data_IF_126007556041
#
_entry.id   IF_126007556041
#
_cell.length_a   1.000
_cell.length_b   1.000
_cell.length_c   1.000
_cell.angle_alpha   90.00
_cell.angle_beta   90.00
_cell.angle_gamma   90.00
#
_symmetry.space_group_name_H-M   'P 1'
#
loop_
_entity.id
_entity.type
_entity.pdbx_description
1 polymer ?
#
# COMPACT_ATOMS: atom_id res chain seq x y z
N UNK A 1 1.86 -22.80 -2.12
CA UNK A 1 1.57 -21.77 -1.75
C UNK A 1 2.50 -20.99 -1.41
N UNK A 2 3.88 -21.52 -0.37
CA UNK A 2 4.52 -20.63 0.35
C UNK A 2 5.82 -20.59 -1.15
N UNK A 3 5.66 -19.35 -1.68
CA UNK A 3 6.61 -18.68 -2.71
C UNK A 3 6.42 -17.09 -2.39
N UNK A 4 7.45 -16.60 -2.40
CA UNK A 4 7.24 -15.33 -1.80
C UNK A 4 6.81 -14.59 -3.27
N UNK A 5 6.98 -14.63 -4.04
CA UNK A 5 6.42 -14.13 -5.15
C UNK A 5 5.24 -14.38 -5.77
N UNK A 6 4.05 -15.15 -5.26
CA UNK A 6 2.89 -15.56 -4.76
C UNK A 6 2.36 -14.61 -3.95
N UNK A 7 2.85 -14.59 -2.82
CA UNK A 7 2.21 -13.76 -1.60
C UNK A 7 2.46 -12.14 -2.04
N UNK A 8 3.66 -11.57 -2.76
CA UNK A 8 3.58 -10.22 -3.45
C UNK A 8 2.79 -10.50 -4.88
N UNK A 9 2.10 -10.92 -5.59
CA UNK A 9 0.89 -11.14 -5.98
C UNK A 9 -0.22 -11.08 -5.33
N UNK A 10 -0.62 -11.23 -4.30
CA UNK A 10 -1.47 -11.37 -3.62
C UNK A 10 -2.11 -10.07 -3.05
N UNK A 11 -0.89 -9.32 -2.70
CA UNK A 11 -0.30 -8.11 -1.89
C UNK A 11 -1.04 -6.97 -3.30
N UNK A 12 -0.38 -7.24 -4.73
CA UNK A 12 -0.78 -6.49 -5.42
C UNK A 12 -1.82 -6.29 -5.97
N UNK A 13 -2.41 -7.32 -5.99
CA UNK A 13 -3.97 -7.88 -6.60
C UNK A 13 -4.96 -7.17 -5.19
N UNK A 14 -4.64 -7.25 -3.90
CA UNK A 14 -5.34 -6.51 -3.18
C UNK A 14 -5.57 -4.93 -3.02
N UNK A 15 -4.85 -4.24 -3.91
CA UNK A 15 -4.84 -2.90 -4.38
C UNK A 15 -5.51 -2.90 -5.91
N UNK A 16 -6.34 -3.76 -6.56
CA UNK A 16 -7.10 -3.52 -7.12
C UNK A 16 -7.12 -4.67 -8.26
N UNK A 17 -7.23 -4.27 -9.75
CA UNK A 17 -6.72 -5.46 -11.13
C UNK A 17 -5.77 -5.26 -11.70
N UNK A 18 -4.94 -6.35 -12.11
CA UNK A 18 -3.31 -6.23 -12.68
C UNK A 18 -3.53 -7.05 -13.83
N UNK A 19 -2.94 -6.71 -15.10
CA UNK A 19 -2.55 -7.38 -16.19
C UNK A 19 -1.41 -8.14 -15.90
N UNK A 20 -0.87 -9.59 -16.23
CA UNK A 20 0.19 -9.87 -16.09
C UNK A 20 1.75 -9.31 -16.65
N UNK A 21 1.68 -8.29 -17.63
CA UNK A 21 2.44 -7.27 -17.35
C UNK A 21 2.83 -6.71 -16.59
N UNK A 22 1.80 -5.82 -15.76
CA UNK A 22 2.03 -5.21 -14.70
C UNK A 22 2.43 -5.62 -13.62
N UNK A 23 1.77 -7.04 -13.34
CA UNK A 23 2.42 -7.25 -12.34
C UNK A 23 3.96 -7.85 -12.54
N UNK A 24 3.86 -8.42 -13.59
CA UNK A 24 5.66 -8.75 -13.74
C UNK A 24 6.59 -7.70 -13.73
N UNK A 25 6.52 -6.51 -13.72
CA UNK A 25 7.04 -5.54 -13.84
C UNK A 25 7.17 -5.09 -12.14
N UNK A 26 6.17 -4.72 -11.77
CA UNK A 26 6.02 -4.61 -10.15
C UNK A 26 6.95 -5.08 -9.50
N UNK A 27 6.49 -6.75 -9.72
CA UNK A 27 7.61 -7.72 -8.75
C UNK A 27 9.06 -7.98 -9.62
N UNK A 28 9.66 -7.02 -10.57
CA UNK A 28 11.02 -7.78 -11.01
C UNK A 28 11.02 -9.12 -11.66
N UNK A 29 9.93 -9.62 -12.47
CA UNK A 29 9.79 -10.50 -12.52
C UNK A 29 9.59 -10.92 -14.36
N UNK A 30 9.76 -12.10 -15.20
CA UNK A 30 9.18 -12.27 -16.11
C UNK A 30 7.90 -12.75 -16.85
N UNK A 31 7.24 -11.58 -17.64
CA UNK A 31 5.57 -12.20 -17.78
C UNK A 31 5.58 -13.84 -18.15
N UNK A 32 6.42 -14.43 -18.07
CA UNK A 32 6.56 -15.94 -18.70
C UNK A 32 6.30 -16.69 -16.95
N UNK A 33 7.13 -16.42 -16.23
CA UNK A 33 7.22 -16.92 -14.64
C UNK A 33 5.94 -16.17 -13.93
N UNK A 34 5.36 -15.00 -13.88
CA UNK A 34 4.70 -14.30 -13.17
C UNK A 34 3.06 -15.34 -14.06
N UNK A 35 2.93 -15.36 -15.44
CA UNK A 35 2.19 -16.30 -16.08
C UNK A 35 1.78 -17.75 -14.97
N UNK A 36 3.06 -18.43 -14.46
CA UNK A 36 2.86 -19.52 -14.21
C UNK A 36 2.52 -19.62 -12.59
N UNK A 37 2.79 -18.47 -12.03
CA UNK A 37 2.44 -18.42 -10.54
C UNK A 37 0.67 -17.84 -10.57
N UNK A 38 0.75 -17.05 -11.69
CA UNK A 38 -1.22 -16.63 -11.32
C UNK A 38 -1.81 -18.02 -11.91
N UNK A 39 -1.04 -19.50 -12.52
CA UNK A 39 -1.95 -20.16 -13.27
C UNK A 39 -2.21 -21.08 -11.76
N UNK A 40 -0.94 -21.25 -10.82
CA UNK A 40 -1.02 -21.73 -9.45
C UNK A 40 -1.98 -21.38 -8.59
N UNK A 41 -2.09 -19.85 -8.64
CA UNK A 41 -3.10 -19.05 -7.57
C UNK A 41 -4.56 -19.02 -8.60
N UNK A 42 -4.60 -19.47 -9.41
CA UNK A 42 -6.27 -19.54 -10.28
C UNK A 42 -6.29 -21.05 -9.91
N UNK A 43 -5.21 -22.25 -10.12
CA UNK A 43 -5.76 -23.37 -9.79
C UNK A 43 -6.18 -23.48 -8.60
N UNK A 44 -5.70 -23.06 -7.39
CA UNK A 44 -6.31 -22.85 -6.20
C UNK A 44 -7.17 -22.08 -6.03
N UNK A 45 -8.09 -21.67 -6.71
CA UNK A 45 -8.99 -20.61 -6.34
C UNK A 45 -8.86 -19.23 -5.93
N UNK A 46 -7.53 -18.93 -5.93
CA UNK A 46 -7.45 -17.75 -5.09
C UNK A 46 -7.44 -16.25 -5.63
N UNK A 47 -7.15 -16.80 -7.36
CA UNK A 47 -7.54 -15.34 -7.84
C UNK A 47 -8.52 -16.16 -9.29
N UNK A 48 -8.65 -14.58 -9.81
CA UNK A 48 -10.02 -14.63 -10.72
C UNK A 48 -9.48 -13.83 -11.84
N UNK A 49 -10.33 -14.15 -13.22
CA UNK A 49 -9.81 -13.67 -14.57
C UNK A 49 -11.05 -13.46 -14.73
N UNK A 50 -10.65 -12.01 -15.22
CA UNK A 50 -12.15 -10.72 -16.18
C UNK A 50 -11.45 -10.11 -17.54
N UNK A 51 -11.65 -10.50 -18.68
CA UNK A 51 -11.37 -9.87 -19.91
C UNK A 51 -12.38 -8.41 -19.85
N UNK A 52 -11.30 -6.96 -19.71
CA UNK A 52 -12.09 -6.03 -20.15
C UNK A 52 -11.30 -5.50 -21.23
N UNK A 53 -12.05 -5.42 -22.46
CA UNK A 53 -11.65 -5.10 -23.88
C UNK A 53 -10.49 -5.97 -24.59
N UNK A 54 -9.21 -5.46 -24.86
CA UNK A 54 -8.03 -6.39 -24.73
C UNK A 54 -7.05 -6.76 -23.64
N UNK A 55 -7.69 -6.06 -22.90
CA UNK A 55 -6.74 -6.67 -21.66
C UNK A 55 -7.59 -8.01 -20.64
N UNK A 56 -6.82 -8.78 -20.19
CA UNK A 56 -7.00 -9.98 -18.76
C UNK A 56 -6.54 -9.27 -18.10
N UNK A 57 -7.35 -8.83 -16.93
CA UNK A 57 -7.14 -8.58 -16.01
C UNK A 57 -7.28 -9.74 -14.66
N UNK A 58 -6.72 -9.76 -13.85
CA UNK A 58 -6.21 -10.75 -12.45
C UNK A 58 -6.91 -9.37 -11.42
N UNK A 59 -7.83 -10.22 -10.57
CA UNK A 59 -8.05 -9.98 -9.57
C UNK A 59 -8.14 -11.05 -8.13
N UNK A 60 -8.21 -10.93 -6.89
CA UNK A 60 -8.25 -11.66 -5.52
C UNK A 60 -9.77 -12.16 -6.03
N UNK A 61 -10.08 -13.80 -5.87
CA UNK A 61 -11.60 -14.01 -5.56
C UNK A 61 -12.46 -13.65 -4.68
N UNK A 62 -11.61 -13.52 -3.48
CA UNK A 62 -12.56 -12.55 -2.54
C UNK A 62 -11.48 -11.80 -1.90
N UNK A 63 -11.98 -11.03 -0.81
CA UNK A 63 -11.55 -10.02 0.60
C UNK A 63 -10.77 -10.70 1.15
N UNK A 64 -11.46 -12.67 1.71
CA UNK A 64 -10.97 -13.31 2.35
C UNK A 64 -9.90 -13.94 2.00
N UNK A 65 -9.33 -13.78 1.31
CA UNK A 65 -7.86 -14.51 -0.02
C UNK A 65 -6.86 -13.42 0.74
N UNK A 66 -7.27 -12.03 0.83
CA UNK A 66 -6.02 -10.68 1.36
C UNK A 66 -6.16 -10.96 2.99
N UNK A 67 -7.44 -11.03 3.84
CA UNK A 67 -7.08 -11.09 4.90
C UNK A 67 -6.67 -12.66 5.25
N UNK A 68 -6.50 -13.60 5.02
CA UNK A 68 -6.05 -14.83 5.40
C UNK A 68 -4.47 -14.63 5.06
N UNK A 69 -4.10 -13.85 4.20
CA UNK A 69 -2.62 -13.25 3.95
C UNK A 69 -2.06 -12.36 5.19
N UNK A 70 -3.17 -11.85 5.50
CA UNK A 70 -2.67 -10.64 6.80
C UNK A 70 -2.73 -11.24 7.77
N UNK A 71 -3.61 -12.36 8.00
CA UNK A 71 -3.07 -13.57 9.36
C UNK A 71 -2.06 -14.02 9.19
N UNK A 72 -1.66 -14.49 8.05
CA UNK A 72 -0.55 -15.87 8.01
C UNK A 72 0.35 -14.77 8.11
N UNK A 73 0.65 -13.37 8.00
CA UNK A 73 1.51 -11.99 7.66
C UNK A 73 2.11 -11.83 8.96
N UNK A 74 0.90 -11.46 9.98
CA UNK A 74 1.14 -11.17 11.35
C UNK A 74 1.52 -12.35 12.08
N UNK A 75 1.13 -13.57 12.17
CA UNK A 75 1.53 -14.32 12.80
C UNK A 75 3.21 -14.73 12.36
N UNK A 76 3.58 -14.60 11.33
CA UNK A 76 5.05 -14.12 11.02
C UNK A 76 5.87 -13.69 11.38
N UNK A 77 5.13 -12.53 11.69
CA UNK A 77 6.22 -10.77 12.41
C UNK A 77 5.82 -11.75 14.30
N UNK A 78 4.71 -12.51 14.41
CA UNK A 78 4.78 -12.59 16.02
C UNK A 78 5.76 -13.64 16.35
N UNK A 79 6.05 -14.45 15.38
CA UNK A 79 6.90 -15.66 15.81
C UNK A 79 8.63 -15.22 14.77
N UNK A 80 9.09 -14.01 14.83
CA UNK A 80 9.90 -13.68 14.33
C UNK A 80 9.96 -12.25 14.58
N UNK A 81 10.51 -12.17 15.92
CA UNK A 81 10.69 -10.82 16.48
C UNK A 81 11.98 -9.88 15.88
N UNK A 82 12.75 -10.76 15.17
CA UNK A 82 14.07 -9.91 14.17
C UNK A 82 13.25 -9.43 13.23
N UNK A 83 12.11 -9.96 12.20
CA UNK A 83 11.56 -8.67 11.80
C UNK A 83 11.11 -7.67 12.67
N UNK A 84 10.10 -7.82 13.52
CA UNK A 84 9.76 -6.09 14.15
C UNK A 84 11.04 -5.37 14.36
N UNK A 85 12.31 -5.99 15.62
CA UNK A 85 13.01 -5.36 15.51
C UNK A 85 14.21 -4.47 13.95
N UNK A 86 14.12 -5.24 13.06
CA UNK A 86 14.97 -4.21 11.77
C UNK A 86 13.83 -3.30 11.05
N UNK A 87 12.79 -3.70 11.32
CA UNK A 87 11.53 -2.69 11.07
C UNK A 87 11.86 -1.12 11.98
N UNK A 88 11.63 -1.85 13.15
CA UNK A 88 11.86 -0.50 14.21
C UNK A 88 13.26 0.44 14.45
N UNK A 89 14.03 -0.27 14.05
CA UNK A 89 15.46 0.21 13.74
C UNK A 89 15.73 0.65 12.40
N UNK A 90 15.23 0.66 11.08
CA UNK A 90 15.02 1.18 9.81
C UNK A 90 14.00 2.54 10.20
N UNK A 91 12.87 2.41 11.16
CA UNK A 91 12.00 3.52 11.82
C UNK A 91 12.69 4.63 12.31
N UNK A 92 13.66 4.18 13.27
CA UNK A 92 13.95 4.95 13.98
C UNK A 92 15.42 5.17 13.36
N UNK A 93 16.44 5.23 12.35
CA UNK A 93 17.34 5.88 11.82
C UNK A 93 16.47 7.07 10.59
N UNK A 94 15.44 6.78 10.04
CA UNK A 94 14.89 7.79 9.03
C UNK A 94 14.58 8.71 10.05
N UNK A 95 14.46 8.92 11.47
CA UNK A 95 13.53 10.03 12.37
C UNK A 95 12.26 9.73 12.26
N UNK A 96 11.53 8.59 11.58
CA UNK A 96 10.38 8.65 11.66
C UNK A 96 9.64 8.38 13.23
N UNK A 97 8.65 9.42 13.55
CA UNK A 97 8.39 9.06 14.66
C UNK A 97 7.26 7.62 15.54
N UNK A 98 7.92 6.98 15.81
CA UNK A 98 7.44 5.90 16.41
C UNK A 98 6.09 5.25 16.38
N UNK A 99 4.90 6.46 16.71
CA UNK A 99 3.69 5.89 16.59
C UNK A 99 3.36 6.55 14.95
N UNK A 100 2.73 5.43 14.58
CA UNK A 100 1.40 6.14 13.49
C UNK A 100 0.20 6.16 14.09
N UNK A 101 -0.77 6.68 13.00
CA UNK A 101 -2.28 6.63 13.27
C UNK A 101 -2.31 5.64 12.52
N UNK A 102 -3.97 4.48 13.34
CA UNK A 102 -4.74 3.85 12.61
C UNK A 102 -5.80 4.20 11.96
N UNK A 103 -6.18 3.28 10.93
CA UNK A 103 -7.35 3.55 10.33
C UNK A 103 -8.57 4.71 10.76
N UNK A 104 -9.03 3.49 11.93
CA UNK A 104 -10.07 4.03 12.88
C UNK A 104 -9.87 5.38 13.12
N UNK A 105 -8.95 5.26 13.93
CA UNK A 105 -8.88 6.88 14.21
C UNK A 105 -7.90 8.08 13.18
N UNK A 106 -7.77 7.59 11.73
CA UNK A 106 -7.80 8.69 11.02
C UNK A 106 -9.23 8.70 10.43
N UNK A 107 -9.94 7.53 9.95
CA UNK A 107 -11.44 8.34 9.21
C UNK A 107 -11.92 9.15 9.68
N UNK A 108 -12.35 9.32 11.06
CA UNK A 108 -13.08 10.49 11.98
C UNK A 108 -12.26 12.19 11.85
N UNK A 109 -10.64 11.73 11.51
CA UNK A 109 -9.96 13.00 11.30
C UNK A 109 -10.66 13.84 10.19
N UNK A 110 -10.13 12.66 9.12
CA UNK A 110 -10.29 13.01 7.57
C UNK A 110 -11.94 13.42 7.24
N UNK A 111 -13.29 12.70 7.78
CA UNK A 111 -14.13 13.65 7.82
C UNK A 111 -14.20 15.16 8.30
N UNK A 112 -13.77 15.42 8.81
CA UNK A 112 -13.65 16.56 9.98
C UNK A 112 -12.86 17.83 9.01
N UNK A 113 -12.13 17.47 8.11
CA UNK A 113 -10.97 17.63 7.49
C UNK A 113 -9.96 18.21 8.33
N UNK A 114 -9.55 17.47 9.38
CA UNK A 114 -7.92 18.36 10.30
C UNK A 114 -7.01 17.49 10.19
N UNK A 115 -7.04 17.03 9.42
CA UNK A 115 -5.58 16.70 8.47
C UNK A 115 -5.38 16.12 6.66
N UNK A 116 -4.06 16.29 5.87
CA UNK A 116 -4.34 16.03 5.41
C UNK A 116 -3.43 15.01 4.90
N UNK A 117 -4.64 13.95 3.76
CA UNK A 117 -3.70 12.51 3.53
C UNK A 117 -3.15 12.17 2.30
N UNK A 118 -1.36 12.07 2.37
CA UNK A 118 -1.07 11.79 1.17
C UNK A 118 -0.54 10.28 0.61
N UNK A 119 -0.59 10.41 -0.54
CA UNK A 119 -0.57 8.60 -1.25
C UNK A 119 0.97 9.10 -2.11
N UNK A 120 2.21 7.96 -0.82
CA UNK A 120 3.29 8.46 -1.90
C UNK A 120 3.85 7.04 -2.26
N UNK A 121 2.65 6.33 -3.02
CA UNK A 121 2.47 5.09 -4.04
C UNK A 121 3.17 6.31 -5.18
N UNK A 122 3.46 4.66 -6.68
CA UNK A 122 3.37 5.39 -7.75
C UNK A 122 1.93 6.49 -8.47
N UNK A 123 1.84 7.07 -9.00
CA UNK A 123 0.91 7.40 -9.58
C UNK A 123 -0.25 6.22 -10.33
N UNK A 124 0.27 5.21 -10.91
CA UNK A 124 -0.24 4.45 -11.19
C UNK A 124 -1.15 3.37 -10.49
N UNK A 125 -0.56 2.97 -9.21
CA UNK A 125 -1.60 2.52 -7.80
C UNK A 125 -2.01 3.28 -7.04
N UNK A 126 -2.00 4.83 -7.36
CA UNK A 126 -2.95 5.94 -6.83
C UNK A 126 -4.11 5.82 -8.26
N UNK A 127 -3.88 5.57 -9.08
CA UNK A 127 -5.14 5.44 -9.99
C UNK A 127 -5.77 4.84 -10.01
N UNK A 128 -5.31 3.35 -9.90
CA UNK A 128 -6.06 2.16 -9.55
C UNK A 128 -7.17 1.88 -8.55
N UNK A 129 -6.58 2.75 -7.49
CA UNK A 129 -7.11 3.15 -6.23
C UNK A 129 -6.46 3.35 -5.16
N UNK A 130 -7.24 4.55 -4.18
CA UNK A 130 -6.70 5.04 -3.37
C UNK A 130 -7.51 5.39 -2.08
N UNK A 131 -6.99 5.79 -0.67
CA UNK A 131 -8.40 6.29 -0.05
C UNK A 131 -8.63 7.89 -0.13
N UNK A 132 -10.42 7.67 -0.28
CA UNK A 132 -10.68 8.93 -0.41
C UNK A 132 -10.12 10.35 0.13
N UNK A 133 -10.44 11.30 -0.51
CA UNK A 133 -9.40 13.21 -0.19
C UNK A 133 -8.19 12.65 -0.19
N UNK A 134 -7.71 11.50 -0.49
CA UNK A 134 -5.61 11.32 -0.06
C UNK A 134 -5.35 12.26 -1.79
N UNK A 135 -3.68 13.16 -1.59
CA UNK A 135 -3.82 13.95 -2.17
C UNK A 135 -2.53 12.86 -3.00
N UNK A 136 -2.26 12.22 -4.30
CA UNK A 136 -1.35 12.01 -4.50
C UNK A 136 -0.11 12.46 -4.70
N UNK A 137 1.06 12.43 -4.39
CA UNK A 137 2.37 12.58 -4.25
C UNK A 137 3.44 11.61 -3.97
N UNK A 138 3.50 11.22 -5.01
CA UNK A 138 4.95 9.99 -5.32
C UNK A 138 6.04 10.59 -4.47
N UNK A 139 6.54 9.19 -4.20
CA UNK A 139 8.40 9.40 -2.90
C UNK A 139 8.93 10.26 -3.74
N UNK A 140 8.99 9.89 -4.84
CA UNK A 140 9.94 10.39 -6.18
C UNK A 140 9.57 11.79 -6.95
N UNK A 141 8.53 12.46 -6.03
CA UNK A 141 8.26 14.12 -6.28
C UNK A 141 7.69 14.97 -5.12
N UNK A 142 7.94 14.12 -4.25
CA UNK A 142 7.42 14.57 -2.84
C UNK A 142 8.84 15.74 -2.74
N UNK A 143 9.90 15.75 -2.86
CA UNK A 143 10.51 16.88 -2.94
C UNK A 143 10.53 17.77 -3.43
N UNK A 144 10.36 18.09 -4.46
CA UNK A 144 9.88 18.99 -5.66
C UNK A 144 8.25 19.62 -5.48
N UNK A 145 7.29 18.66 -4.61
CA UNK A 145 6.20 19.46 -3.94
C UNK A 145 5.65 20.05 -2.66
N UNK A 146 7.01 20.26 -1.79
CA UNK A 146 7.26 20.89 -1.05
C UNK A 146 6.74 22.11 -0.88
N UNK A 147 6.50 22.92 -1.63
CA UNK A 147 6.02 23.67 -1.84
C UNK A 147 4.60 24.27 -1.90
N UNK A 148 3.68 23.15 -2.52
CA UNK A 148 2.77 23.56 -2.58
C UNK A 148 1.74 22.83 -1.20
N UNK A 149 2.45 22.30 -0.31
CA UNK A 149 2.45 21.40 1.16
C UNK A 149 2.00 22.59 2.07
N UNK A 150 0.69 22.78 2.73
CA UNK A 150 0.40 23.59 4.14
C UNK A 150 0.96 22.46 5.33
N UNK A 151 1.62 23.60 5.90
CA UNK A 151 2.56 23.75 7.08
C UNK A 151 1.11 23.74 8.53
N UNK A 152 -0.15 24.23 8.39
CA UNK A 152 -1.03 24.14 8.79
C UNK A 152 -1.89 23.00 9.65
N UNK A 153 -1.89 21.95 9.03
CA UNK A 153 -2.58 21.10 8.90
C UNK A 153 -1.38 19.46 9.44
N UNK A 154 -1.90 18.05 9.80
CA UNK A 154 -0.61 17.26 10.25
C UNK A 154 -0.92 16.92 8.74
N UNK A 155 0.63 15.86 8.29
CA UNK A 155 0.01 15.33 7.13
C UNK A 155 0.43 14.03 7.27
N UNK A 156 -0.96 13.41 6.99
CA UNK A 156 -0.73 11.51 7.37
C UNK A 156 -0.20 10.94 5.82
N UNK A 157 0.53 10.47 5.78
CA UNK A 157 1.22 9.78 4.54
C UNK A 157 1.01 7.90 4.69
N UNK A 158 0.55 7.35 3.56
CA UNK A 158 0.69 5.92 3.29
C UNK A 158 0.61 5.76 2.05
N UNK A 159 0.91 4.36 2.51
CA UNK A 159 2.00 3.51 1.41
C UNK A 159 1.16 2.34 1.03
N UNK A 160 1.89 0.97 0.42
CA UNK A 160 0.89 -0.35 0.47
C UNK A 160 0.95 -0.90 1.45
N UNK A 161 1.41 -0.90 2.70
CA UNK A 161 1.55 -1.56 4.10
C UNK A 161 2.68 -1.22 4.39
N UNK A 162 2.59 -1.97 5.91
CA UNK A 162 3.33 -1.71 6.91
C UNK A 162 4.87 -1.47 6.61
N UNK A 163 5.23 -3.07 5.57
CA UNK A 163 6.82 -2.95 4.86
C UNK A 163 7.05 -1.87 4.02
N UNK A 164 6.49 -1.36 3.48
CA UNK A 164 6.35 -0.13 2.52
C UNK A 164 7.50 1.00 3.16
N UNK A 165 9.08 1.27 2.75
CA UNK A 165 9.51 2.01 3.21
C UNK A 165 8.97 3.24 2.41
N UNK A 166 8.68 3.57 1.66
CA UNK A 166 8.58 4.95 0.92
C UNK A 166 7.69 6.13 2.35
N UNK A 167 6.57 5.85 2.65
CA UNK A 167 6.11 6.15 3.95
C UNK A 167 6.86 6.71 5.49
N UNK A 168 7.57 5.74 5.73
CA UNK A 168 8.95 6.23 6.17
C UNK A 168 9.61 7.19 5.64
N UNK A 169 9.84 7.35 4.44
CA UNK A 169 10.98 7.97 4.39
C UNK A 169 10.66 9.50 3.89
N UNK A 170 8.97 9.30 3.33
CA UNK A 170 8.20 10.59 3.43
C UNK A 170 7.85 11.33 4.72
N UNK A 171 7.65 10.68 5.78
CA UNK A 171 7.23 11.30 6.82
C UNK A 171 8.55 11.88 7.50
N UNK A 172 9.85 11.02 7.25
CA UNK A 172 11.39 11.64 7.55
C UNK A 172 11.14 12.73 7.32
N UNK A 173 11.43 12.79 5.54
CA UNK A 173 11.64 14.19 4.80
C UNK A 173 10.83 15.18 5.48
N UNK A 174 9.34 14.78 5.29
CA UNK A 174 8.55 16.16 6.25
C UNK A 174 8.81 17.06 7.03
N UNK A 175 9.15 15.69 8.10
CA UNK A 175 9.95 16.55 9.53
C UNK A 175 11.07 17.21 9.30
N UNK A 176 11.88 16.77 8.44
CA UNK A 176 13.00 16.94 8.33
C UNK A 176 13.06 19.38 7.73
N UNK A 177 12.04 18.73 6.88
CA UNK A 177 11.32 20.32 6.80
C UNK A 177 10.67 20.85 7.34
N UNK A 178 10.42 20.52 8.48
CA UNK A 178 9.15 21.19 9.23
C UNK A 178 7.92 21.15 8.94
N UNK A 179 7.04 19.68 8.91
CA UNK A 179 5.80 19.61 8.72
C UNK A 179 5.83 19.07 9.79
N UNK A 180 4.20 19.24 10.14
CA UNK A 180 3.68 17.63 10.94
C UNK A 180 3.60 17.06 10.24
N UNK A 181 4.20 15.85 9.98
CA UNK A 181 3.75 14.40 9.61
C UNK A 181 3.92 13.10 10.50
N UNK A 182 2.89 12.27 10.05
CA UNK A 182 2.54 11.02 10.79
C UNK A 182 2.85 9.71 9.41
N UNK A 183 2.86 8.74 9.96
CA UNK A 183 2.55 7.32 9.36
C UNK A 183 1.08 7.12 9.31
N UNK A 184 0.32 6.64 8.71
CA UNK A 184 -0.19 5.67 8.62
C UNK A 184 -0.13 3.99 8.71
N UNK A 185 -0.53 3.37 9.94
CA UNK A 185 -0.23 1.91 10.24
C UNK A 185 -0.15 1.13 8.76
N UNK A 186 -1.93 1.58 8.53
CA UNK A 186 -1.88 0.19 7.24
C UNK A 186 -1.84 0.87 6.12
N UNK A 187 -1.49 -0.02 5.14
CA UNK A 187 -1.69 0.44 3.52
C UNK A 187 -3.20 0.79 3.10
N UNK A 188 -3.26 0.84 1.78
CA UNK A 188 -4.49 1.08 1.24
C UNK A 188 -5.05 -0.54 0.57
N UNK A 189 -4.27 -1.62 0.89
CA UNK A 189 -4.58 -3.11 0.99
C UNK A 189 -5.88 -3.38 2.20
N UNK A 190 -5.54 -3.05 3.42
CA UNK A 190 -5.66 -3.13 4.62
C UNK A 190 -6.83 -1.85 4.72
N UNK A 191 -6.63 -0.58 4.83
CA UNK A 191 -7.68 0.39 4.24
C UNK A 191 -8.86 -0.19 4.03
N UNK A 192 -8.87 -0.67 2.23
CA UNK A 192 -9.84 -0.94 1.71
C UNK A 192 -10.56 -2.12 1.89
N UNK A 193 -9.88 -3.11 3.04
CA UNK A 193 -10.17 -4.42 3.58
C UNK A 193 -11.31 -4.45 4.92
N UNK A 194 -11.11 -2.67 5.41
CA UNK A 194 -11.88 -2.91 6.62
C UNK A 194 -13.17 -2.09 5.84
N UNK A 195 -13.31 -1.61 4.43
CA UNK A 195 -14.45 -1.61 4.05
C UNK A 195 -14.85 0.23 3.87
N UNK A 196 -13.44 1.04 4.61
CA UNK A 196 -13.11 2.46 4.45
C UNK A 196 -13.62 2.97 3.31
N UNK A 197 -13.50 4.30 3.10
CA UNK A 197 -13.80 4.66 1.51
C UNK A 197 -12.44 5.18 1.06
N UNK A 198 -13.13 4.70 -0.58
CA UNK A 198 -11.69 4.55 -1.31
C UNK A 198 -12.29 5.15 -2.39
N UNK A 199 -11.77 5.59 -3.58
CA UNK A 199 -11.29 6.35 -4.87
C UNK A 199 -10.93 5.34 -5.78
N UNK A 200 -11.31 5.69 -7.41
CA UNK A 200 -10.57 5.15 -8.21
C UNK A 200 -10.59 6.22 -9.33
N UNK A 201 -9.68 6.76 -9.70
CA UNK A 201 -9.45 8.17 -11.24
C UNK A 201 -9.35 6.95 -12.04
N UNK A 202 -10.74 7.45 -12.75
CA UNK A 202 -11.16 6.99 -14.37
C UNK A 202 -9.76 8.08 -15.22
N UNK A 203 -9.28 7.63 -15.94
CA UNK A 203 -8.63 8.69 -16.97
C UNK A 203 -9.85 9.23 -17.59
#
# INVERSE_FOLDING_TARGET
MANPVRLEIIDLLAQGPFTVEQLATSIDQSVANTSQHLQNLKNAALVQVNKQGNFVLYTLSSKSVYQTWLSLRTLGMEFNAEIEKTIGDFRQEVNATVQGIKAENLSEMLEREEVLLLDVRPEEEFHRGHIEHALSIPISRLAESLENLTKKKTLVVYCRGPFCVYADQAVALLISKGFKAIRLEEGYGEWALLGLPTRQTED
#
